data_IF_932938107910
#
_entry.id   IF_932938107910
#
_cell.length_a   1.000
_cell.length_b   1.000
_cell.length_c   1.000
_cell.angle_alpha   90.00
_cell.angle_beta   90.00
_cell.angle_gamma   90.00
#
_symmetry.space_group_name_H-M   'P 1'
#
loop_
_entity.id
_entity.type
_entity.pdbx_description
1 polymer ?
#
# COMPACT_ATOMS: atom_id res chain seq x y z
N UNK A 1 -34.93 18.08 17.84
CA UNK A 1 -34.84 17.39 16.34
C UNK A 1 -33.50 18.12 15.56
N UNK A 2 -32.49 17.04 15.37
CA UNK A 2 -31.47 17.74 14.60
C UNK A 2 -31.14 16.92 13.56
N UNK A 3 -31.65 17.08 12.91
CA UNK A 3 -31.25 16.37 11.13
C UNK A 3 -30.32 16.77 10.82
N UNK A 4 -28.99 15.43 11.32
CA UNK A 4 -27.44 15.56 10.71
C UNK A 4 -27.53 15.48 9.31
N UNK A 5 -27.90 16.69 8.51
CA UNK A 5 -27.43 16.85 7.08
C UNK A 5 -26.19 16.42 6.50
N UNK A 6 -26.39 15.13 5.65
CA UNK A 6 -25.10 14.67 5.26
C UNK A 6 -23.75 15.26 4.74
N UNK A 7 -22.82 14.80 4.74
CA UNK A 7 -21.39 15.49 4.46
C UNK A 7 -21.84 16.57 3.47
N UNK A 8 -22.19 17.52 3.20
CA UNK A 8 -22.23 18.67 2.59
C UNK A 8 -20.71 18.44 1.87
N UNK A 9 -20.78 18.52 0.18
CA UNK A 9 -19.40 18.20 0.05
C UNK A 9 -19.44 20.14 -0.74
N UNK A 10 -18.01 20.78 -0.74
CA UNK A 10 -18.01 22.12 -1.06
C UNK A 10 -16.92 21.51 -2.05
N UNK A 11 -16.89 22.30 -3.59
CA UNK A 11 -16.14 22.33 -4.36
C UNK A 11 -15.02 22.96 -4.54
N UNK A 12 -13.96 22.76 -4.69
CA UNK A 12 -12.54 23.87 -4.83
C UNK A 12 -12.36 25.16 -4.85
N UNK A 13 -13.64 25.74 -6.12
CA UNK A 13 -13.73 26.65 -6.33
C UNK A 13 -14.48 27.80 -4.91
N UNK A 14 -15.72 27.12 -4.13
CA UNK A 14 -16.17 27.51 -3.24
C UNK A 14 -15.15 27.60 -1.99
N UNK A 15 -14.26 26.69 -1.86
CA UNK A 15 -13.43 26.58 -0.54
C UNK A 15 -12.64 27.49 -0.80
N UNK A 16 -12.13 28.09 -2.38
CA UNK A 16 -10.60 29.05 -1.97
C UNK A 16 -11.29 30.31 -1.87
N UNK A 17 -12.24 31.03 -2.81
CA UNK A 17 -13.45 31.93 -2.84
C UNK A 17 -13.66 32.23 -1.00
N UNK A 18 -14.07 31.35 0.04
CA UNK A 18 -14.15 31.33 0.71
C UNK A 18 -13.30 31.48 1.84
N UNK A 19 -11.95 30.78 1.63
CA UNK A 19 -11.28 31.39 2.49
C UNK A 19 -10.28 32.21 2.13
N UNK A 20 -10.45 33.05 0.89
CA UNK A 20 -9.74 34.14 0.33
C UNK A 20 -10.60 35.50 1.12
N UNK A 21 -11.57 35.16 0.86
CA UNK A 21 -12.37 36.36 1.34
C UNK A 21 -12.00 36.61 2.75
N UNK A 22 -11.69 35.49 3.42
CA UNK A 22 -11.72 35.53 5.29
C UNK A 22 -9.87 36.14 5.17
N UNK A 23 -9.13 35.67 4.46
CA UNK A 23 -7.80 35.93 5.13
C UNK A 23 -6.86 37.02 3.73
N UNK A 24 -7.75 37.25 2.98
CA UNK A 24 -7.26 38.44 2.13
C UNK A 24 -7.96 39.90 2.09
N UNK A 25 -9.67 39.42 2.15
CA UNK A 25 -10.48 40.36 2.43
C UNK A 25 -10.88 40.41 3.69
N UNK A 26 -10.51 40.12 4.70
CA UNK A 26 -10.78 40.35 6.38
C UNK A 26 -12.15 40.13 6.93
N UNK A 27 -12.85 39.66 5.75
CA UNK A 27 -14.32 39.35 6.32
C UNK A 27 -14.25 38.30 7.64
N UNK A 28 -14.97 38.43 8.37
CA UNK A 28 -15.62 37.51 9.70
C UNK A 28 -15.81 36.27 9.17
N UNK A 29 -15.41 35.14 9.88
CA UNK A 29 -16.24 33.56 10.05
C UNK A 29 -17.26 33.29 9.63
N UNK A 30 -18.57 34.03 10.19
CA UNK A 30 -19.95 34.48 10.31
C UNK A 30 -19.91 35.19 8.55
N UNK A 31 -19.72 36.02 8.50
CA UNK A 31 -20.00 36.52 6.73
C UNK A 31 -20.01 35.40 6.03
N UNK A 32 -18.60 35.08 5.83
CA UNK A 32 -18.01 33.96 5.44
C UNK A 32 -18.90 32.83 4.78
N UNK A 33 -19.41 32.10 6.32
CA UNK A 33 -20.12 30.76 6.40
C UNK A 33 -21.55 31.03 5.50
N UNK A 34 -21.98 32.45 6.16
CA UNK A 34 -23.69 32.88 5.25
C UNK A 34 -23.29 33.36 3.79
N UNK A 35 -22.39 33.66 3.13
CA UNK A 35 -22.17 33.96 1.73
C UNK A 35 -21.98 32.87 1.00
N UNK A 36 -20.92 32.18 1.28
CA UNK A 36 -20.65 30.39 0.72
C UNK A 36 -21.87 29.60 1.37
N UNK A 37 -22.50 29.46 2.25
CA UNK A 37 -23.31 28.29 2.59
C UNK A 37 -23.17 27.65 3.19
N UNK A 38 -21.87 28.06 4.24
CA UNK A 38 -21.15 26.60 4.68
C UNK A 38 -21.76 26.43 6.52
N UNK A 39 -21.93 25.65 6.29
CA UNK A 39 -22.70 25.12 7.62
C UNK A 39 -22.34 24.79 8.97
N UNK A 40 -20.88 24.91 8.57
CA UNK A 40 -20.14 24.77 10.35
C UNK A 40 -18.67 25.56 9.74
N UNK A 41 -18.41 26.17 11.14
CA UNK A 41 -17.35 26.89 11.48
C UNK A 41 -16.04 26.07 11.17
N UNK A 42 -15.93 24.80 11.38
CA UNK A 42 -14.92 23.60 11.26
C UNK A 42 -14.15 23.39 10.35
N UNK A 43 -15.11 22.95 8.84
CA UNK A 43 -14.48 23.06 7.84
C UNK A 43 -13.71 24.52 7.12
N UNK A 44 -14.05 25.43 7.41
CA UNK A 44 -14.04 26.75 7.30
C UNK A 44 -12.57 26.94 8.03
N UNK A 45 -12.06 27.02 9.61
CA UNK A 45 -11.18 26.52 9.82
C UNK A 45 -10.31 25.76 9.09
N UNK A 46 -10.63 24.77 9.36
CA UNK A 46 -9.50 23.60 8.36
C UNK A 46 -9.33 24.30 7.08
N UNK A 47 -9.68 24.99 6.11
CA UNK A 47 -9.91 25.58 5.07
C UNK A 47 -8.48 26.50 5.12
N UNK A 48 -8.71 27.60 5.89
CA UNK A 48 -8.02 28.73 6.42
C UNK A 48 -6.77 28.27 6.44
N UNK A 49 -6.65 27.20 7.46
CA UNK A 49 -5.45 26.55 7.93
C UNK A 49 -4.56 25.77 6.87
N UNK A 50 -4.90 24.96 5.82
CA UNK A 50 -4.33 24.75 5.06
C UNK A 50 -4.03 25.43 3.86
N UNK A 51 -5.00 26.76 4.00
CA UNK A 51 -4.39 28.11 3.01
C UNK A 51 -3.20 28.04 3.24
N UNK A 52 -3.28 28.88 4.56
CA UNK A 52 -1.84 29.69 5.17
C UNK A 52 -0.39 28.34 4.91
N UNK A 53 -0.60 27.52 5.37
CA UNK A 53 0.47 26.08 5.22
C UNK A 53 0.91 26.33 3.32
N UNK A 54 0.16 26.07 3.06
CA UNK A 54 0.11 25.51 1.11
C UNK A 54 -0.49 26.11 -0.08
N UNK A 55 -1.03 27.72 0.39
CA UNK A 55 -1.94 28.35 -0.65
C UNK A 55 -3.20 27.20 -1.29
N UNK A 56 -3.54 27.95 -2.41
CA UNK A 56 -4.49 27.59 -3.01
C UNK A 56 -4.48 26.13 -3.33
N UNK A 57 -2.93 25.27 -3.68
CA UNK A 57 -2.91 23.88 -3.65
C UNK A 57 -3.49 22.88 -2.88
N UNK A 58 -3.38 23.49 -2.02
CA UNK A 58 -3.56 22.69 -0.45
C UNK A 58 -4.66 22.78 -0.22
N UNK A 59 -5.69 23.29 -0.79
CA UNK A 59 -7.20 23.17 -0.83
C UNK A 59 -7.41 22.09 -1.94
N UNK A 60 -6.69 21.83 -2.83
CA UNK A 60 -7.12 21.19 -3.88
C UNK A 60 -7.65 19.49 -3.54
N UNK A 61 -8.38 18.99 -4.00
CA UNK A 61 -8.73 17.45 -3.98
C UNK A 61 -7.39 16.66 -4.53
N UNK A 62 -6.75 16.03 -2.84
CA UNK A 62 -5.93 15.22 -2.86
C UNK A 62 -6.15 13.45 -3.83
N UNK A 63 -5.41 13.29 -4.42
CA UNK A 63 -6.02 11.46 -5.07
C UNK A 63 -5.88 11.23 -4.30
N UNK A 64 -7.24 10.19 -4.40
CA UNK A 64 -8.11 9.65 -3.10
C UNK A 64 -7.35 8.05 -3.56
N UNK A 65 -6.43 7.45 -2.68
CA UNK A 65 -6.44 6.19 -2.68
C UNK A 65 -4.51 5.86 -2.51
N UNK A 66 -3.83 4.76 -2.21
CA UNK A 66 -2.24 4.65 -2.28
C UNK A 66 -1.94 4.65 -3.35
N UNK A 67 -0.74 5.23 -3.75
CA UNK A 67 0.00 5.39 -5.20
C UNK A 67 -0.16 3.76 -5.94
N UNK A 68 -0.75 3.89 -6.90
CA UNK A 68 -0.89 2.55 -7.74
C UNK A 68 0.28 2.00 -8.30
N UNK A 69 1.27 1.18 -7.88
CA UNK A 69 2.93 1.03 -8.38
C UNK A 69 3.40 0.68 -7.28
N UNK A 70 3.56 0.43 -6.10
CA UNK A 70 4.51 -0.46 -5.24
C UNK A 70 4.36 -1.43 -6.09
N UNK A 71 5.49 -1.85 -6.80
CA UNK A 71 5.86 -3.35 -7.49
C UNK A 71 6.75 -4.11 -5.86
N UNK A 72 6.74 -5.19 -5.82
CA UNK A 72 7.43 -5.55 -4.90
C UNK A 72 8.76 -5.74 -5.58
N UNK A 73 9.61 -5.52 -5.16
CA UNK A 73 11.19 -5.42 -5.18
C UNK A 73 11.48 -6.37 -5.97
N UNK A 74 12.05 -7.34 -7.12
CA UNK A 74 12.11 -8.28 -7.77
C UNK A 74 12.84 -9.20 -7.27
N UNK A 75 12.85 -10.71 -6.64
CA UNK A 75 13.20 -11.57 -5.80
C UNK A 75 14.71 -11.67 -6.07
N UNK A 76 15.49 -11.64 -5.06
CA UNK A 76 16.83 -11.40 -5.24
C UNK A 76 17.17 -12.36 -5.98
N UNK A 77 18.35 -12.16 -6.59
CA UNK A 77 19.35 -13.23 -7.27
C UNK A 77 19.68 -14.89 -6.35
N UNK A 78 19.60 -16.27 -6.79
CA UNK A 78 19.95 -16.75 -5.49
C UNK A 78 21.61 -17.00 -5.13
N UNK A 79 21.62 -17.01 -3.91
CA UNK A 79 23.03 -16.82 -2.96
C UNK A 79 23.82 -17.60 -3.53
N UNK A 80 25.13 -18.13 -3.59
CA UNK A 80 26.25 -19.26 -3.94
C UNK A 80 25.73 -20.12 -3.08
N UNK A 81 25.16 -19.78 -2.00
CA UNK A 81 25.47 -20.89 -0.48
C UNK A 81 23.54 -21.70 -1.17
N UNK A 82 22.72 -21.10 -1.79
CA UNK A 82 21.43 -21.85 -1.84
C UNK A 82 21.69 -22.65 -3.01
N UNK A 83 22.21 -22.13 -4.23
CA UNK A 83 22.74 -23.14 -4.71
C UNK A 83 23.56 -24.45 -4.75
N UNK A 84 24.80 -24.06 -3.93
CA UNK A 84 25.38 -25.38 -3.10
C UNK A 84 23.96 -26.06 -2.39
N UNK A 85 23.31 -25.40 -1.57
CA UNK A 85 21.96 -26.60 -0.69
C UNK A 85 21.67 -27.10 -1.94
N UNK A 86 20.92 -26.73 -2.91
CA UNK A 86 19.98 -27.23 -3.96
C UNK A 86 21.17 -28.22 -4.62
N UNK A 87 22.22 -28.43 -5.11
CA UNK A 87 23.15 -29.33 -5.68
C UNK A 87 23.52 -30.09 -4.61
N UNK A 88 23.66 -30.05 -3.24
CA UNK A 88 23.60 -30.69 -1.95
C UNK A 88 22.67 -32.04 -1.43
N UNK A 89 21.40 -30.99 -2.14
CA UNK A 89 19.94 -32.09 -1.83
C UNK A 89 19.89 -33.12 -3.18
N UNK A 90 20.25 -32.48 -4.60
CA UNK A 90 20.45 -33.32 -5.31
C UNK A 90 21.38 -34.66 -5.65
N UNK A 91 22.94 -34.19 -4.77
CA UNK A 91 24.06 -35.24 -4.59
C UNK A 91 22.87 -36.32 -3.50
N UNK A 92 22.65 -35.88 -2.76
CA UNK A 92 21.87 -36.62 -1.63
C UNK A 92 20.79 -37.65 -2.17
N UNK A 93 19.87 -37.14 -2.95
CA UNK A 93 19.12 -37.99 -3.63
C UNK A 93 19.43 -39.09 -4.92
N UNK A 94 20.89 -38.72 -5.19
CA UNK A 94 20.87 -39.50 -6.54
C UNK A 94 21.67 -41.06 -5.22
N UNK A 95 22.80 -40.17 -4.45
CA UNK A 95 23.60 -41.31 -3.33
C UNK A 95 22.52 -42.72 -2.72
N UNK A 96 21.05 -41.79 -2.25
CA UNK A 96 19.93 -42.31 -1.52
C UNK A 96 19.66 -43.39 -2.80
N UNK A 97 19.25 -42.92 -4.22
CA UNK A 97 19.13 -43.60 -5.17
C UNK A 97 19.94 -44.93 -5.55
N UNK A 98 21.14 -45.21 -5.68
CA UNK A 98 22.27 -45.87 -5.89
C UNK A 98 22.29 -46.90 -4.72
N UNK A 99 22.54 -46.18 -3.41
CA UNK A 99 22.41 -47.21 -2.12
C UNK A 99 20.69 -48.07 -2.56
N UNK A 100 20.02 -47.71 -3.12
CA UNK A 100 19.01 -48.79 -2.90
C UNK A 100 19.40 -49.27 -3.77
N UNK A 101 19.61 -49.60 -5.00
CA UNK A 101 20.06 -50.04 -5.78
C UNK A 101 20.89 -51.06 -5.79
N UNK A 102 22.24 -51.08 -5.37
CA UNK A 102 23.21 -51.78 -4.52
C UNK A 102 22.19 -52.60 -3.92
N UNK A 103 21.48 -52.31 -2.66
CA UNK A 103 20.37 -52.95 -1.61
C UNK A 103 19.92 -54.01 -2.59
N UNK A 104 19.16 -53.91 -3.22
CA UNK A 104 18.50 -54.71 -4.04
C UNK A 104 19.01 -55.53 -4.93
N UNK A 105 20.33 -55.07 -5.31
CA UNK A 105 21.07 -56.50 -5.94
C UNK A 105 21.44 -57.82 -5.19
N UNK A 106 22.06 -56.62 -3.99
CA UNK A 106 22.99 -57.75 -2.85
C UNK A 106 21.62 -58.34 -2.10
N UNK A 107 20.62 -58.07 -2.08
CA UNK A 107 19.57 -59.30 -2.24
C UNK A 107 19.11 -59.98 -2.96
N UNK A 108 18.94 -59.72 -4.15
CA UNK A 108 19.31 -60.91 -5.40
C UNK A 108 20.12 -61.96 -5.39
N UNK A 109 21.26 -61.41 -4.85
CA UNK A 109 22.83 -62.29 -5.09
C UNK A 109 22.52 -63.13 -3.82
N UNK A 110 21.95 -62.93 -2.86
CA UNK A 110 21.73 -63.80 -1.14
C UNK A 110 20.63 -64.60 -1.48
N UNK A 111 19.44 -64.17 -2.24
CA UNK A 111 18.30 -65.23 -2.34
C UNK A 111 18.23 -65.96 -3.69
N UNK A 112 19.49 -65.96 -4.27
CA UNK A 112 19.14 -66.18 -5.82
C UNK A 112 20.55 -66.97 -6.74
N UNK A 113 21.17 -67.85 -6.17
CA UNK A 113 21.89 -68.87 -6.50
C UNK A 113 21.96 -70.54 -5.86
N UNK A 114 20.64 -71.13 -6.13
CA UNK A 114 20.37 -72.62 -5.82
C UNK A 114 19.31 -72.68 -6.78
N UNK A 115 20.15 -73.01 -8.21
CA UNK A 115 19.98 -74.40 -9.29
C UNK A 115 20.48 -75.49 -9.44
#
# INVERSE_FOLDING_TARGET
>A
MGEREGNRRYDYETKLAAVRDHVEHGLTKAEVMEKYRIASLTPLERWCREYRSGGPDALRPKPKGRPKGAKSKPRPAPTREQLLEEENAYLKARVAYLEKVDALLAWRSATGTER
#
